data_IF_831559243157
#
_entry.id   IF_831559243157
#
_cell.length_a   1.000
_cell.length_b   1.000
_cell.length_c   1.000
_cell.angle_alpha   90.00
_cell.angle_beta   90.00
_cell.angle_gamma   90.00
#
_symmetry.space_group_name_H-M   'P 1'
#
loop_
_entity.id
_entity.type
_entity.pdbx_description
1 polymer ?
#
# COMPACT_ATOMS: atom_id res chain seq x y z
N UNK A 1 10.74 26.92 11.87
CA UNK A 1 9.86 26.49 10.56
C UNK A 1 9.69 25.85 9.29
N UNK A 2 11.37 25.40 9.55
CA UNK A 2 11.67 24.43 8.49
C UNK A 2 11.26 22.86 8.69
N UNK A 3 11.27 22.80 10.39
CA UNK A 3 11.18 21.01 10.72
C UNK A 3 9.63 21.02 10.76
N UNK A 4 8.15 22.32 10.91
CA UNK A 4 6.75 22.49 11.09
C UNK A 4 6.83 21.91 9.09
N UNK A 5 7.49 22.41 8.70
CA UNK A 5 6.78 22.36 6.95
C UNK A 5 7.40 20.83 6.77
N UNK A 6 8.63 20.40 7.24
CA UNK A 6 9.06 18.79 6.69
C UNK A 6 7.92 17.89 7.65
N UNK A 7 7.09 18.39 8.66
CA UNK A 7 6.54 17.02 9.50
C UNK A 7 5.19 17.32 8.74
N UNK A 8 4.36 18.42 8.04
CA UNK A 8 3.52 18.74 7.34
C UNK A 8 4.02 17.81 6.11
N UNK A 9 4.67 18.31 5.03
CA UNK A 9 4.48 17.15 3.79
C UNK A 9 4.80 15.25 4.09
N UNK A 10 5.22 15.14 5.26
CA UNK A 10 5.30 13.52 5.77
C UNK A 10 3.89 12.88 6.27
N UNK A 11 3.34 13.87 6.84
CA UNK A 11 1.72 13.98 7.00
C UNK A 11 0.91 13.45 5.86
N UNK A 12 0.78 14.15 4.62
CA UNK A 12 0.29 14.05 3.83
C UNK A 12 0.58 12.90 2.61
N UNK A 13 1.92 12.68 2.58
CA UNK A 13 2.25 11.33 2.26
C UNK A 13 1.64 10.06 2.75
N UNK A 14 2.05 10.05 3.86
CA UNK A 14 1.18 9.26 5.18
C UNK A 14 -0.51 9.02 4.43
N UNK A 15 -0.73 10.33 4.60
CA UNK A 15 -2.31 9.95 4.22
C UNK A 15 -2.49 9.28 2.60
N UNK A 16 -1.79 9.89 1.77
CA UNK A 16 -2.01 9.15 0.54
C UNK A 16 -1.77 7.82 0.25
N UNK A 17 -0.63 7.66 1.13
CA UNK A 17 -0.35 5.82 1.03
C UNK A 17 -1.62 4.96 2.24
N UNK A 18 -2.40 5.41 2.86
CA UNK A 18 -3.28 5.09 3.59
C UNK A 18 -4.49 5.46 2.38
N UNK A 19 -4.57 6.49 1.92
CA UNK A 19 -5.68 6.23 0.66
C UNK A 19 -5.92 5.32 0.20
N UNK A 20 -4.70 5.05 -0.77
CA UNK A 20 -4.25 3.94 -2.30
C UNK A 20 -4.72 2.51 -1.12
N UNK A 21 -3.84 1.91 0.17
CA UNK A 21 -3.85 1.04 0.60
C UNK A 21 -5.28 0.56 0.67
N UNK A 22 -6.02 1.73 1.50
CA UNK A 22 -7.62 1.11 1.59
C UNK A 22 -8.58 1.56 0.70
N UNK A 23 -8.44 2.07 -0.55
CA UNK A 23 -9.27 2.25 -2.00
C UNK A 23 -8.99 0.92 -2.51
N UNK A 24 -7.56 0.16 -2.65
CA UNK A 24 -7.03 -0.93 -3.35
C UNK A 24 -7.92 -2.06 -2.32
N UNK A 25 -7.46 -2.51 -0.92
CA UNK A 25 -8.43 -2.88 0.05
C UNK A 25 -10.01 -3.35 0.20
N UNK A 26 -10.47 -2.34 0.30
CA UNK A 26 -12.29 -2.30 -0.08
C UNK A 26 -12.26 -2.79 -1.68
N UNK A 27 -11.47 -2.25 -2.67
CA UNK A 27 -12.09 -2.60 -3.86
C UNK A 27 -12.03 -4.06 -4.15
N UNK A 28 -11.09 -4.56 -3.93
CA UNK A 28 -10.41 -5.93 -4.18
C UNK A 28 -11.23 -6.87 -3.01
N UNK A 29 -11.98 -6.28 -1.85
CA UNK A 29 -13.07 -7.22 -1.33
C UNK A 29 -14.11 -6.93 -1.85
N UNK A 30 -14.53 -6.16 -2.25
CA UNK A 30 -16.39 -5.74 -2.81
C UNK A 30 -16.35 -6.10 -4.56
N UNK A 31 -15.01 -5.51 -5.05
CA UNK A 31 -14.97 -6.35 -6.47
C UNK A 31 -14.12 -7.78 -6.83
N UNK A 32 -14.46 -8.52 -6.34
CA UNK A 32 -14.17 -9.75 -6.37
C UNK A 32 -14.48 -10.47 -7.75
N UNK A 33 -15.60 -9.64 -8.46
CA UNK A 33 -15.28 -10.23 -9.80
C UNK A 33 -14.44 -9.64 -11.09
N UNK A 34 -13.34 -8.69 -10.48
CA UNK A 34 -12.86 -8.20 -11.49
C UNK A 34 -11.15 -8.33 -10.93
N UNK A 35 -11.08 -9.21 -9.77
CA UNK A 35 -9.92 -9.79 -9.54
C UNK A 35 -9.58 -11.31 -8.72
N UNK A 36 -10.61 -12.18 -8.69
CA UNK A 36 -11.26 -13.50 -8.07
C UNK A 36 -10.96 -14.39 -9.25
N UNK A 37 -11.70 -14.55 -10.96
CA UNK A 37 -11.98 -15.14 -11.65
C UNK A 37 -10.70 -16.42 -11.76
N UNK A 38 -9.28 -15.66 -11.53
CA UNK A 38 -7.87 -16.36 -12.04
C UNK A 38 -6.88 -16.36 -11.21
N UNK A 39 -7.12 -15.73 -10.01
CA UNK A 39 -5.81 -15.29 -9.19
C UNK A 39 -5.64 -16.78 -7.73
N UNK A 40 -7.20 -17.65 -8.21
CA UNK A 40 -7.01 -18.66 -7.25
C UNK A 40 -7.56 -17.87 -5.63
N UNK A 41 -7.44 -18.14 -4.30
CA UNK A 41 -7.86 -17.66 -2.96
C UNK A 41 -6.51 -16.64 -2.65
N UNK A 42 -5.62 -16.23 -3.66
CA UNK A 42 -4.66 -15.12 -2.83
C UNK A 42 -5.79 -13.56 -2.48
N UNK A 43 -5.63 -13.47 -0.94
CA UNK A 43 -6.71 -12.79 -0.68
C UNK A 43 -5.44 -11.46 -0.27
N UNK A 44 -5.17 -10.62 -1.60
CA UNK A 44 -3.79 -9.74 -1.54
C UNK A 44 -3.59 -8.87 -0.39
N UNK A 45 -4.89 -8.31 0.08
CA UNK A 45 -5.03 -7.43 1.47
C UNK A 45 -6.07 -8.13 2.53
N UNK A 46 -5.91 -8.80 3.09
CA UNK A 46 -6.97 -9.55 4.18
C UNK A 46 -6.69 -8.19 5.63
N UNK A 47 -7.60 -8.94 6.86
CA UNK A 47 -7.29 -8.18 8.02
C UNK A 47 -6.13 -7.68 8.73
N UNK A 48 -4.62 -8.23 8.28
CA UNK A 48 -3.21 -8.48 8.33
C UNK A 48 -3.23 -6.76 8.02
N UNK A 49 -3.64 -6.77 6.92
CA UNK A 49 -3.28 -5.45 6.05
C UNK A 49 -4.17 -4.24 6.57
N UNK A 50 -5.13 -3.98 7.35
CA UNK A 50 -6.22 -3.14 8.25
C UNK A 50 -5.60 -2.68 9.54
N UNK A 51 -4.84 -3.88 9.75
CA UNK A 51 -4.37 -4.05 11.37
C UNK A 51 -2.58 -2.99 11.12
N UNK A 52 -1.91 -3.33 9.63
CA UNK A 52 -0.77 -2.52 9.76
C UNK A 52 -0.91 -1.10 8.99
N UNK A 53 -2.47 -0.94 8.31
CA UNK A 53 -3.07 0.94 7.91
C UNK A 53 -2.83 1.35 9.47
N UNK A 54 -3.46 0.57 10.29
CA UNK A 54 -3.73 1.27 11.80
C UNK A 54 -2.69 1.14 12.09
N UNK A 55 -1.87 0.39 12.22
CA UNK A 55 -0.34 0.44 13.01
C UNK A 55 0.47 1.75 12.81
N UNK A 56 0.36 2.04 11.24
CA UNK A 56 1.09 2.97 10.08
C UNK A 56 0.27 4.41 11.10
N UNK A 57 -0.71 4.61 10.94
CA UNK A 57 -1.37 5.78 11.98
C UNK A 57 -1.04 5.64 13.25
N UNK A 58 -1.12 4.62 13.84
CA UNK A 58 -0.89 4.57 15.48
C UNK A 58 0.86 4.91 15.24
N UNK A 59 1.81 4.94 14.43
CA UNK A 59 3.24 5.06 13.64
C UNK A 59 3.73 4.01 14.56
N UNK A 60 3.42 2.74 15.03
CA UNK A 60 3.74 1.71 15.28
C UNK A 60 5.16 1.65 14.76
N UNK A 61 6.29 0.90 15.69
CA UNK A 61 7.78 0.50 15.66
C UNK A 61 7.84 -0.51 14.03
N UNK A 62 8.31 -0.13 13.15
CA UNK A 62 8.82 -1.50 12.00
C UNK A 62 7.32 -1.27 10.80
N UNK A 63 6.32 -1.03 11.33
CA UNK A 63 5.07 -0.98 10.57
C UNK A 63 5.25 -0.17 9.31
N UNK A 64 6.23 0.58 8.80
CA UNK A 64 6.54 1.12 7.34
C UNK A 64 7.38 -0.20 7.01
N UNK A 65 8.14 -0.42 7.54
CA UNK A 65 8.86 -1.33 6.54
C UNK A 65 8.08 -2.91 6.40
N UNK A 66 7.98 -3.27 7.24
CA UNK A 66 6.74 -4.21 7.47
C UNK A 66 5.53 -3.69 6.16
N UNK A 67 5.10 -2.89 6.06
CA UNK A 67 4.00 -2.11 4.98
C UNK A 67 4.94 -2.42 3.91
N UNK A 68 6.07 -1.81 4.06
CA UNK A 68 6.92 -1.67 2.02
C UNK A 68 7.19 -3.26 1.61
N UNK A 69 7.74 -3.74 2.84
CA UNK A 69 7.70 -5.54 1.95
C UNK A 69 6.39 -6.19 1.83
N UNK A 70 5.21 -6.03 2.27
CA UNK A 70 3.77 -6.48 2.10
C UNK A 70 3.19 -5.90 0.93
N UNK A 71 3.74 -4.48 0.32
CA UNK A 71 3.00 -3.75 -0.79
C UNK A 71 4.08 -4.38 -1.54
N UNK A 72 5.59 -4.84 -2.00
CA UNK A 72 6.26 -5.38 -2.67
C UNK A 72 5.64 -6.80 -2.88
N UNK A 73 4.98 -7.69 -2.02
CA UNK A 73 4.90 -8.69 -2.21
C UNK A 73 3.35 -8.62 -3.09
N UNK A 74 2.41 -7.77 -2.28
CA UNK A 74 1.50 -7.36 -3.17
C UNK A 74 1.71 -7.36 -4.70
N UNK A 75 2.52 -6.08 -4.81
CA UNK A 75 2.78 -6.04 -6.71
C UNK A 75 3.36 -6.72 -7.59
N UNK A 76 4.12 -8.25 -6.84
CA UNK A 76 4.59 -9.06 -7.79
C UNK A 76 3.83 -10.01 -7.65
N UNK A 77 2.78 -10.58 -6.74
CA UNK A 77 1.15 -11.36 -6.87
C UNK A 77 0.36 -10.82 -7.92
N UNK A 78 0.26 -9.51 -8.35
CA UNK A 78 -0.56 -8.50 -8.60
C UNK A 78 0.43 -9.09 -10.39
N UNK A 79 1.39 -8.97 -10.41
CA UNK A 79 2.40 -9.35 -12.07
C UNK A 79 1.79 -10.61 -12.48
N UNK A 80 2.16 -11.73 -11.57
CA UNK A 80 2.62 -12.91 -11.90
C UNK A 80 0.70 -13.46 -12.01
N UNK A 81 -0.22 -12.92 -11.42
CA UNK A 81 -1.69 -13.06 -11.84
C UNK A 81 -1.86 -12.39 -12.67
N UNK A 82 -1.34 -11.16 -13.76
CA UNK A 82 -1.34 -10.80 -15.13
C UNK A 82 -1.21 -11.45 -16.19
N UNK A 83 0.30 -12.43 -15.66
CA UNK A 83 1.21 -12.92 -16.42
C UNK A 83 0.08 -14.36 -17.12
N UNK A 84 -0.25 -14.98 -15.97
CA UNK A 84 -0.90 -16.11 -15.87
C UNK A 84 -3.07 -15.83 -16.73
N UNK A 85 -3.09 -15.22 -16.25
CA UNK A 85 -4.39 -15.18 -16.83
C UNK A 85 -4.84 -14.47 -18.03
N UNK A 86 -3.53 -13.96 -18.49
CA UNK A 86 -3.55 -13.47 -19.81
C UNK A 86 -4.42 -12.09 -20.33
N UNK A 87 -5.38 -11.85 -19.14
CA UNK A 87 -6.59 -10.88 -19.36
C UNK A 87 -5.00 -9.40 -18.77
N UNK A 88 -4.87 -8.54 -19.67
CA UNK A 88 -4.67 -7.45 -19.22
C UNK A 88 -5.68 -6.20 -19.25
N UNK A 89 -6.37 -6.09 -18.15
CA UNK A 89 -7.22 -5.18 -17.59
C UNK A 89 -6.45 -3.96 -17.15
N UNK A 90 -7.17 -2.40 -17.65
CA UNK A 90 -6.92 -1.29 -16.63
C UNK A 90 -6.89 -1.48 -15.32
N UNK A 91 -7.80 -2.00 -14.98
CA UNK A 91 -7.82 -2.74 -13.77
C UNK A 91 -6.90 -3.13 -12.38
N UNK A 92 -5.97 -4.08 -13.40
CA UNK A 92 -4.83 -4.64 -13.27
C UNK A 92 -3.77 -3.58 -12.98
N UNK A 93 -3.83 -2.55 -13.99
CA UNK A 93 -2.45 -1.62 -14.35
C UNK A 93 -2.52 -0.64 -12.96
N UNK A 94 -3.94 -0.18 -12.49
CA UNK A 94 -4.22 0.76 -11.93
C UNK A 94 -3.87 0.45 -10.63
N UNK A 95 -4.00 -0.93 -10.11
CA UNK A 95 -3.56 -2.15 -9.35
C UNK A 95 -1.61 -1.79 -9.18
N UNK A 96 -1.14 -1.98 -10.04
CA UNK A 96 0.07 -2.37 -9.56
C UNK A 96 0.59 -0.57 -9.31
N UNK A 97 0.03 0.10 -9.64
CA UNK A 97 0.92 1.49 -10.12
C UNK A 97 0.48 2.12 -8.32
N UNK A 98 -0.74 1.41 -8.01
CA UNK A 98 -0.99 1.89 -7.10
C UNK A 98 0.14 1.30 -5.61
N UNK A 99 0.28 -0.08 -5.78
CA UNK A 99 1.33 -0.39 -5.13
C UNK A 99 2.48 -0.13 -5.30
N UNK A 100 2.91 0.25 -6.32
CA UNK A 100 4.63 1.01 -6.55
C UNK A 100 4.42 2.25 -6.47
N UNK A 101 3.44 3.08 -5.94
CA UNK A 101 3.52 4.46 -5.57
C UNK A 101 3.84 4.11 -4.08
N UNK A 102 2.77 3.34 -3.63
CA UNK A 102 2.20 3.05 -2.19
C UNK A 102 4.22 2.32 -1.54
N UNK A 103 4.78 1.54 -2.32
CA UNK A 103 6.15 0.95 -1.67
C UNK A 103 6.92 1.74 -1.85
N UNK A 104 6.85 2.93 -3.17
CA UNK A 104 7.71 4.34 -3.32
C UNK A 104 8.01 5.32 -2.11
N UNK A 105 6.88 5.17 -1.75
CA UNK A 105 6.54 6.44 -0.59
C UNK A 105 7.10 5.72 0.86
N UNK A 106 6.75 4.58 1.06
CA UNK A 106 7.16 3.78 2.33
C UNK A 106 8.61 3.28 2.56
N UNK A 107 9.28 3.01 1.22
CA UNK A 107 10.78 2.79 1.04
C UNK A 107 11.78 4.19 1.47
N UNK A 108 11.55 4.68 0.61
CA UNK A 108 12.79 6.26 0.01
C UNK A 108 12.00 7.20 0.55
N UNK A 109 10.94 7.52 0.78
CA UNK A 109 10.73 8.92 1.18
C UNK A 109 11.27 9.13 2.52
N UNK A 110 11.63 10.39 2.60
CA UNK A 110 12.94 11.08 3.41
C UNK A 110 11.62 11.14 4.94
N UNK A 111 10.32 11.64 4.05
CA UNK A 111 9.19 12.79 4.84
C UNK A 111 8.49 11.84 5.47
N UNK A 112 7.67 10.73 5.13
CA UNK A 112 7.48 9.56 5.71
C UNK A 112 8.24 9.43 6.59
N UNK A 113 9.39 8.80 6.72
CA UNK A 113 10.50 8.41 7.26
C UNK A 113 10.78 9.02 8.81
N UNK A 114 10.85 10.38 8.57
CA UNK A 114 11.38 11.74 9.61
C UNK A 114 9.73 11.97 10.16
N UNK A 115 8.28 12.11 9.53
CA UNK A 115 6.92 11.72 10.09
C UNK A 115 6.64 10.48 11.26
N UNK A 116 6.91 9.49 10.77
CA UNK A 116 6.83 8.45 11.38
C UNK A 116 7.83 8.09 12.67
N UNK A 117 8.88 8.69 12.60
CA UNK A 117 9.98 8.99 13.32
C UNK A 117 10.25 10.13 14.51
N UNK A 118 8.88 11.33 14.43
CA UNK A 118 9.23 12.63 14.93
C UNK A 118 8.28 12.65 16.35
N UNK A 119 7.38 11.69 16.54
CA UNK A 119 6.96 11.13 17.55
C UNK A 119 6.93 10.55 18.47
N UNK A 120 8.28 9.99 18.59
CA UNK A 120 8.92 8.81 19.60
C UNK A 120 9.82 9.49 20.26
#
# INVERSE_FOLDING_TARGET
>A
MKDFVSANKGKIEVFIVLAILLTISLLTHFRKDLFVEESGKIELFNGLSLILIFGLIAKWKYTREILAFYTFFAALATLMGMMVGGQFSLAWFFLVLGFSVSFYFLSFSKNVRQYLTLNR
#
